data_IF_491965378619
#
_entry.id   IF_491965378619
#
_cell.length_a   1.000
_cell.length_b   1.000
_cell.length_c   1.000
_cell.angle_alpha   90.00
_cell.angle_beta   90.00
_cell.angle_gamma   90.00
#
_symmetry.space_group_name_H-M   'P 1'
#
loop_
_entity.id
_entity.type
_entity.pdbx_description
1 polymer ?
#
# COMPACT_ATOMS: atom_id res chain seq x y z
N UNK A 1 5.63 -13.21 58.87
CA UNK A 1 5.05 -12.18 58.27
C UNK A 1 5.48 -11.43 57.31
N UNK A 2 6.45 -12.45 56.33
CA UNK A 2 7.34 -12.40 55.04
C UNK A 2 7.05 -13.11 53.72
N UNK A 3 6.43 -14.34 54.36
CA UNK A 3 5.73 -15.42 53.50
C UNK A 3 4.67 -15.11 52.51
N UNK A 4 3.77 -14.98 52.96
CA UNK A 4 2.38 -14.35 52.84
C UNK A 4 2.15 -13.55 51.63
N UNK A 5 3.50 -12.54 51.91
CA UNK A 5 3.34 -11.32 50.74
C UNK A 5 3.96 -11.51 49.34
N UNK A 6 4.79 -12.88 49.26
CA UNK A 6 5.46 -13.74 48.25
C UNK A 6 4.22 -14.50 47.75
N UNK A 7 3.40 -15.05 48.23
CA UNK A 7 2.42 -15.92 47.73
C UNK A 7 1.33 -14.67 46.56
N UNK A 8 0.78 -14.15 47.30
CA UNK A 8 0.17 -12.60 46.66
C UNK A 8 0.34 -12.08 45.45
N UNK A 9 2.23 -12.00 45.25
CA UNK A 9 3.04 -11.50 44.01
C UNK A 9 3.00 -12.23 43.39
N UNK A 10 3.54 -14.10 43.42
CA UNK A 10 3.21 -14.65 42.50
C UNK A 10 1.50 -15.08 41.82
N UNK A 11 0.79 -14.75 42.45
CA UNK A 11 -0.61 -15.20 41.67
C UNK A 11 -1.04 -13.92 40.85
N UNK A 12 -0.75 -12.51 41.53
CA UNK A 12 -1.00 -11.23 40.85
C UNK A 12 0.00 -11.36 39.79
N UNK A 13 1.17 -11.84 39.00
CA UNK A 13 1.81 -12.00 38.14
C UNK A 13 1.25 -13.58 37.27
N UNK A 14 0.47 -14.55 38.04
CA UNK A 14 0.43 -15.29 37.00
C UNK A 14 -0.94 -14.97 36.12
N UNK A 15 -1.95 -14.00 36.18
CA UNK A 15 -2.82 -13.43 35.27
C UNK A 15 -2.70 -12.64 34.19
N UNK A 16 -1.19 -12.12 33.83
CA UNK A 16 -1.01 -11.09 33.31
C UNK A 16 -0.61 -12.21 31.88
N UNK A 17 -0.37 -13.30 31.99
CA UNK A 17 0.07 -13.68 30.52
C UNK A 17 -1.01 -14.57 29.73
N UNK A 18 -2.53 -14.11 30.14
CA UNK A 18 -3.60 -14.79 28.96
C UNK A 18 -4.50 -13.39 28.82
N UNK A 19 -3.35 -12.73 27.91
CA UNK A 19 -3.72 -12.08 26.85
C UNK A 19 -3.60 -12.66 25.51
N UNK A 20 -4.00 -13.60 25.40
CA UNK A 20 -4.83 -14.09 24.24
C UNK A 20 -5.28 -12.95 23.31
N UNK A 21 -4.29 -12.19 22.44
CA UNK A 21 -4.93 -11.51 22.08
C UNK A 21 -5.55 -12.23 20.45
N UNK A 22 -6.46 -12.43 20.71
CA UNK A 22 -8.04 -12.73 19.25
C UNK A 22 -7.51 -11.83 18.42
N UNK A 23 -6.63 -12.37 17.61
CA UNK A 23 -6.38 -11.49 16.17
C UNK A 23 -7.38 -11.19 15.42
N UNK A 24 -8.40 -10.08 16.05
CA UNK A 24 -9.50 -9.71 15.25
C UNK A 24 -8.66 -9.20 13.91
N UNK A 25 -9.56 -10.26 13.13
CA UNK A 25 -9.24 -10.16 11.54
C UNK A 25 -10.30 -8.64 11.07
N UNK A 26 -9.96 -7.29 11.25
CA UNK A 26 -10.27 -6.18 10.94
C UNK A 26 -11.14 -6.57 9.48
N UNK A 27 -12.15 -6.07 9.18
CA UNK A 27 -13.21 -6.45 8.37
C UNK A 27 -12.47 -5.06 7.49
N UNK A 28 -11.44 -5.38 6.32
CA UNK A 28 -11.50 -4.61 5.68
C UNK A 28 -12.29 -4.30 4.42
N UNK A 29 -12.69 -3.25 4.69
CA UNK A 29 -14.21 -2.63 3.15
C UNK A 29 -12.98 -1.93 2.33
N UNK A 30 -14.02 -2.23 0.95
CA UNK A 30 -13.16 -1.69 -0.12
C UNK A 30 -14.01 -1.02 -0.98
N UNK A 31 -13.53 0.13 -1.60
CA UNK A 31 -14.59 0.99 -2.71
C UNK A 31 -13.90 0.66 -3.73
N UNK A 32 -14.37 0.76 -4.83
CA UNK A 32 -14.47 0.65 -6.22
C UNK A 32 -14.18 2.03 -6.95
N UNK A 33 -12.70 2.85 -7.11
CA UNK A 33 -12.43 3.95 -7.46
C UNK A 33 -12.38 3.95 -9.34
N UNK A 34 -12.66 5.11 -9.91
CA UNK A 34 -12.47 5.47 -11.57
C UNK A 34 -12.69 6.50 -11.92
N UNK A 35 -11.16 6.59 -12.54
CA UNK A 35 -10.60 7.78 -12.56
C UNK A 35 -9.88 8.05 -14.21
N UNK A 36 -9.97 9.51 -14.67
CA UNK A 36 -9.54 9.72 -16.08
C UNK A 36 -8.20 10.31 -15.81
N UNK A 37 -7.35 9.64 -16.76
CA UNK A 37 -6.00 10.72 -16.96
C UNK A 37 -6.07 11.32 -18.21
N UNK A 38 -4.90 11.39 -19.14
CA UNK A 38 -4.91 12.33 -20.48
C UNK A 38 -5.86 10.89 -21.07
N UNK A 39 -5.31 10.24 -21.65
CA UNK A 39 -5.83 9.50 -22.78
C UNK A 39 -6.12 7.79 -22.33
N UNK A 40 -6.37 7.38 -20.69
CA UNK A 40 -6.94 6.59 -20.27
C UNK A 40 -7.26 6.73 -19.36
N UNK A 41 -8.08 5.57 -18.86
CA UNK A 41 -9.12 5.39 -17.43
C UNK A 41 -8.61 4.68 -16.83
N UNK A 42 -8.70 3.98 -15.36
CA UNK A 42 -7.99 3.33 -14.53
C UNK A 42 -9.44 2.98 -13.35
N UNK A 43 -9.21 1.87 -13.32
CA UNK A 43 -10.32 0.98 -11.92
C UNK A 43 -9.15 0.88 -10.98
N UNK A 44 -9.92 0.70 -9.90
CA UNK A 44 -9.05 0.20 -8.59
C UNK A 44 -9.83 -0.02 -7.49
N UNK A 45 -9.75 -1.36 -7.17
CA UNK A 45 -10.54 -1.81 -5.58
C UNK A 45 -9.95 -1.35 -4.38
N UNK A 46 -9.59 -0.09 -4.06
CA UNK A 46 -9.04 0.48 -2.88
C UNK A 46 -9.26 0.07 -1.21
N UNK A 47 -8.67 -0.51 -0.57
CA UNK A 47 -9.13 -0.25 0.80
C UNK A 47 -9.34 1.19 1.82
N UNK A 48 -10.06 0.75 2.49
CA UNK A 48 -10.70 2.54 3.21
C UNK A 48 -10.44 2.63 4.54
N UNK A 49 -10.70 3.37 4.96
CA UNK A 49 -10.51 4.91 4.58
C UNK A 49 -9.00 5.41 3.41
N UNK A 50 -9.31 6.21 2.75
CA UNK A 50 -8.71 7.43 1.97
C UNK A 50 -8.62 8.36 1.62
N UNK A 51 -8.13 9.35 1.46
CA UNK A 51 -7.90 10.47 1.01
C UNK A 51 -7.24 10.84 -0.57
N UNK A 52 -7.73 10.87 -1.25
CA UNK A 52 -7.67 11.45 -2.66
C UNK A 52 -7.02 12.90 -3.06
N UNK A 53 -6.11 12.99 -4.07
CA UNK A 53 -5.83 14.41 -4.46
C UNK A 53 -5.41 14.17 -5.96
N UNK A 54 -6.14 14.71 -6.73
CA UNK A 54 -5.56 14.96 -8.45
C UNK A 54 -4.68 16.32 -8.91
N UNK A 55 -4.11 16.14 -9.19
CA UNK A 55 -3.06 17.21 -9.90
C UNK A 55 -2.97 17.34 -11.13
N UNK A 56 -3.12 17.99 -12.42
CA UNK A 56 -2.49 18.18 -13.52
C UNK A 56 -1.85 18.99 -13.62
N UNK A 57 -0.76 18.31 -14.51
CA UNK A 57 0.48 19.80 -15.02
C UNK A 57 1.14 19.70 -16.72
N UNK A 58 1.56 20.15 -16.75
CA UNK A 58 1.45 20.59 -18.50
C UNK A 58 1.60 19.48 -19.11
N UNK A 59 2.38 18.33 -18.59
CA UNK A 59 2.60 17.08 -19.49
C UNK A 59 1.55 15.86 -18.93
N UNK A 60 0.82 16.02 -18.15
CA UNK A 60 -0.04 15.09 -16.99
C UNK A 60 -0.70 15.08 -16.23
N UNK A 61 -1.30 13.73 -15.58
CA UNK A 61 -2.31 13.95 -14.95
C UNK A 61 -2.00 12.59 -13.71
N UNK A 62 -1.78 12.87 -12.34
CA UNK A 62 -1.38 12.30 -11.51
C UNK A 62 -2.78 12.15 -10.52
N UNK A 63 -2.43 11.06 -9.69
CA UNK A 63 -3.37 10.40 -8.37
C UNK A 63 -2.64 10.12 -7.61
N UNK A 64 -2.80 10.99 -6.24
CA UNK A 64 -2.59 10.39 -5.33
C UNK A 64 -3.46 10.13 -4.18
N UNK A 65 -3.00 8.94 -3.37
CA UNK A 65 -4.25 8.27 -2.67
C UNK A 65 -3.72 7.98 -1.43
N UNK A 66 -3.70 8.20 -0.11
CA UNK A 66 -3.19 8.17 1.35
C UNK A 66 -4.00 7.50 1.55
N UNK A 67 -3.20 6.60 2.93
CA UNK A 67 -4.18 5.76 3.58
C UNK A 67 -3.56 5.83 5.12
N UNK A 68 -4.67 5.43 5.94
CA UNK A 68 -4.31 5.46 7.62
C UNK A 68 -3.30 5.25 7.53
N UNK A 69 -3.22 4.14 7.10
CA UNK A 69 -1.60 3.40 8.21
C UNK A 69 -0.43 3.77 7.17
N UNK A 70 -0.31 5.25 6.87
CA UNK A 70 1.10 5.98 5.61
C UNK A 70 1.22 5.51 4.61
N UNK A 71 0.56 4.59 4.01
CA UNK A 71 1.22 3.61 2.65
C UNK A 71 0.27 5.12 2.04
N UNK A 72 0.97 5.13 0.57
CA UNK A 72 0.35 5.52 -0.54
C UNK A 72 0.07 5.34 -2.25
N UNK A 73 -0.66 5.05 -2.63
CA UNK A 73 -0.94 4.79 -4.02
C UNK A 73 -0.55 6.39 -4.85
N UNK A 74 0.24 5.85 -6.23
CA UNK A 74 0.17 6.80 -7.03
C UNK A 74 -0.10 6.64 -8.46
N UNK A 75 -0.73 7.13 -9.67
CA UNK A 75 -1.28 6.48 -10.38
C UNK A 75 -1.38 8.03 -11.13
N UNK A 76 0.04 7.60 -12.31
CA UNK A 76 0.07 8.58 -13.22
C UNK A 76 0.23 8.47 -14.91
N UNK A 77 0.34 8.91 -15.42
CA UNK A 77 0.35 9.41 -17.07
C UNK A 77 0.68 10.78 -17.39
N UNK A 78 1.93 10.65 -17.93
CA UNK A 78 2.63 11.98 -18.66
C UNK A 78 4.17 11.72 -18.29
N UNK A 79 4.74 12.91 -19.21
CA UNK A 79 6.60 12.74 -19.34
C UNK A 79 6.93 13.27 -18.24
N UNK A 80 8.53 13.23 -18.33
CA UNK A 80 9.09 14.21 -17.34
C UNK A 80 9.11 14.33 -16.04
N UNK A 81 7.78 13.91 -15.65
CA UNK A 81 7.96 13.89 -13.83
C UNK A 81 8.44 13.04 -12.92
N UNK A 82 9.87 13.14 -12.46
CA UNK A 82 10.47 12.27 -11.67
C UNK A 82 9.76 11.93 -10.20
N UNK A 83 9.17 10.88 -9.80
CA UNK A 83 8.66 10.57 -8.24
C UNK A 83 9.72 10.08 -7.23
N UNK A 84 10.08 9.88 -6.14
CA UNK A 84 11.16 9.76 -5.63
C UNK A 84 11.12 8.00 -5.57
N UNK A 85 10.49 7.39 -5.78
CA UNK A 85 9.81 6.22 -6.12
C UNK A 85 10.69 5.51 -7.24
N UNK A 86 10.91 6.14 -8.12
CA UNK A 86 11.47 6.37 -9.53
C UNK A 86 13.28 6.20 -9.50
N UNK A 87 13.79 6.49 -8.22
CA UNK A 87 15.33 6.13 -7.95
C UNK A 87 15.36 5.31 -7.12
N UNK A 88 14.61 4.76 -6.55
CA UNK A 88 15.14 3.24 -6.13
C UNK A 88 15.12 2.09 -7.24
N UNK A 89 16.46 1.29 -5.89
CA UNK A 89 16.94 0.56 -6.86
C UNK A 89 16.49 -0.98 -6.84
N UNK A 90 15.37 -1.50 -7.67
CA UNK A 90 14.82 -2.70 -7.05
C UNK A 90 15.24 -4.37 -6.85
N UNK A 91 14.98 -4.66 -6.18
CA UNK A 91 15.15 -5.82 -5.62
C UNK A 91 14.88 -6.95 -6.38
N UNK A 92 13.62 -6.96 -7.20
CA UNK A 92 13.57 -7.57 -8.52
C UNK A 92 12.69 -6.48 -9.44
N UNK A 93 12.68 -7.24 -10.51
CA UNK A 93 12.13 -6.87 -11.80
C UNK A 93 11.55 -7.90 -12.61
N UNK A 94 10.45 -7.44 -12.80
CA UNK A 94 9.50 -8.50 -13.38
C UNK A 94 8.73 -8.24 -14.82
N UNK A 95 9.33 -8.99 -16.13
CA UNK A 95 8.19 -8.07 -17.35
C UNK A 95 6.82 -9.23 -17.66
N UNK A 96 6.03 -8.93 -17.73
CA UNK A 96 4.64 -9.91 -18.20
C UNK A 96 3.91 -9.17 -18.74
N UNK A 97 3.27 -9.78 -19.84
CA UNK A 97 2.19 -9.07 -20.97
C UNK A 97 2.41 -7.23 -21.09
N UNK A 98 3.55 -7.19 -21.11
CA UNK A 98 3.88 -5.54 -21.31
C UNK A 98 4.17 -4.51 -19.94
N UNK A 99 3.90 -5.57 -19.01
CA UNK A 99 4.08 -4.61 -17.59
C UNK A 99 5.09 -4.92 -17.24
N UNK A 100 5.86 -4.20 -16.84
CA UNK A 100 7.07 -4.29 -16.07
C UNK A 100 6.56 -3.76 -14.44
N UNK A 101 7.24 -4.92 -14.01
CA UNK A 101 7.03 -4.48 -12.13
C UNK A 101 8.21 -4.68 -11.84
N UNK A 102 8.28 -3.63 -10.59
CA UNK A 102 9.41 -3.73 -9.98
C UNK A 102 9.14 -3.39 -8.61
N UNK A 103 10.47 -3.91 -7.84
CA UNK A 103 10.02 -4.19 -6.29
C UNK A 103 11.03 -4.33 -5.88
N UNK A 104 11.24 -3.82 -4.19
CA UNK A 104 12.11 -3.71 -3.43
C UNK A 104 11.33 -3.13 -1.99
N UNK A 105 12.27 -3.27 -1.01
CA UNK A 105 12.20 -2.61 0.03
C UNK A 105 12.85 -1.55 0.99
N UNK A 106 12.57 -0.41 1.23
CA UNK A 106 13.50 0.90 1.44
C UNK A 106 12.78 0.85 3.28
N UNK A 107 13.50 1.40 4.25
CA UNK A 107 13.12 1.38 5.63
C UNK A 107 12.36 0.16 5.86
N UNK A 108 12.81 -0.69 5.64
CA UNK A 108 11.95 -1.63 6.10
C UNK A 108 10.29 -1.66 5.70
N UNK A 109 9.97 -1.10 5.03
CA UNK A 109 9.00 -1.38 4.16
C UNK A 109 8.64 -1.85 2.63
N UNK A 110 7.94 -2.60 2.00
CA UNK A 110 7.48 -2.40 0.44
C UNK A 110 7.52 -1.41 0.00
N UNK A 111 7.68 -1.31 -1.38
CA UNK A 111 7.40 -0.62 -2.42
C UNK A 111 7.47 -1.21 -3.72
N UNK A 112 6.38 -1.19 -4.81
CA UNK A 112 6.04 -1.73 -6.20
C UNK A 112 6.35 -0.60 -6.88
N UNK A 113 5.97 -0.24 -8.21
CA UNK A 113 6.18 0.41 -9.23
C UNK A 113 5.57 -1.24 -10.85
N UNK A 114 4.78 -0.07 -11.22
CA UNK A 114 4.23 -0.90 -12.05
C UNK A 114 4.16 0.16 -13.58
N UNK A 115 4.79 -0.51 -14.37
CA UNK A 115 4.59 0.62 -15.81
C UNK A 115 3.89 -0.23 -16.60
N UNK A 116 2.27 0.27 -17.22
CA UNK A 116 2.41 -0.83 -18.74
C UNK A 116 1.58 0.63 -19.39
N UNK A 117 0.92 0.37 -20.91
CA UNK A 117 0.25 1.35 -21.47
C UNK A 117 0.31 2.78 -21.26
N UNK A 118 2.11 3.07 -21.26
CA UNK A 118 2.06 4.83 -20.75
C UNK A 118 1.51 5.11 -19.42
N UNK A 119 1.27 4.18 -18.41
CA UNK A 119 0.86 4.66 -17.10
C UNK A 119 1.79 3.83 -16.31
N UNK A 120 2.21 4.82 -15.43
CA UNK A 120 3.19 4.31 -14.07
C UNK A 120 2.34 4.56 -12.92
N UNK A 121 2.04 3.16 -11.89
CA UNK A 121 1.25 3.07 -10.94
C UNK A 121 2.55 2.28 -9.65
N UNK A 122 2.16 3.00 -8.80
CA UNK A 122 3.19 2.73 -7.33
C UNK A 122 2.19 2.18 -6.31
N UNK A 123 2.92 1.89 -5.42
CA UNK A 123 2.34 1.94 -3.80
C UNK A 123 3.83 2.04 -3.28
N UNK A 124 3.81 2.77 -1.63
CA UNK A 124 5.50 2.93 -0.95
C UNK A 124 4.52 2.71 0.38
N UNK A 125 5.98 2.81 0.99
CA UNK A 125 5.41 2.96 2.72
C UNK A 125 4.58 1.56 3.22
N UNK A 126 4.33 0.53 2.65
CA UNK A 126 3.86 -0.81 2.66
C UNK A 126 4.34 -1.64 3.99
N UNK A 127 3.51 -1.67 5.01
CA UNK A 127 4.25 -3.19 6.08
C UNK A 127 4.33 -4.41 5.64
N UNK A 128 4.50 -5.95 6.26
CA UNK A 128 4.33 -6.53 6.08
C UNK A 128 3.38 -7.27 5.78
N UNK A 129 2.67 -7.06 7.04
CA UNK A 129 0.99 -7.27 7.30
C UNK A 129 0.05 -7.15 6.24
N UNK A 130 0.37 -5.70 5.73
CA UNK A 130 -0.54 -5.29 4.43
C UNK A 130 -0.27 -5.52 3.05
N UNK A 131 1.09 -5.90 2.67
CA UNK A 131 1.65 -6.41 0.98
C UNK A 131 0.66 -6.87 0.70
N UNK A 132 0.28 -8.16 1.11
CA UNK A 132 -0.95 -8.70 0.16
C UNK A 132 -2.11 -8.34 -0.52
N UNK A 133 -2.68 -7.28 0.70
CA UNK A 133 -3.47 -6.08 0.55
C UNK A 133 -3.34 -5.31 -0.77
N UNK A 134 -2.54 -4.52 -0.33
CA UNK A 134 -1.53 -3.60 -1.69
C UNK A 134 -1.11 -4.35 -2.75
N UNK A 135 -0.50 -5.56 -2.98
CA UNK A 135 -0.33 -6.10 -3.77
C UNK A 135 -1.30 -6.39 -4.93
N UNK A 136 -2.66 -6.39 -4.76
CA UNK A 136 -3.78 -6.90 -4.58
C UNK A 136 -4.59 -5.67 -5.33
N UNK A 137 -4.28 -5.21 -4.73
CA UNK A 137 -4.82 -3.81 -5.48
C UNK A 137 -4.33 -3.44 -6.66
N UNK A 138 -2.92 -3.48 -6.99
CA UNK A 138 -2.33 -3.57 -8.50
C UNK A 138 -1.99 -4.71 -9.07
N UNK A 139 -2.63 -5.88 -8.82
CA UNK A 139 -2.96 -7.05 -9.40
C UNK A 139 -4.36 -6.69 -10.25
N UNK A 140 -5.34 -6.14 -9.56
CA UNK A 140 -6.48 -6.21 -10.05
C UNK A 140 -6.73 -4.50 -11.05
N UNK A 141 -6.10 -3.88 -10.69
CA UNK A 141 -6.10 -2.56 -11.19
C UNK A 141 -6.14 -2.84 -12.74
N UNK A 142 -7.59 -2.48 -13.65
CA UNK A 142 -7.71 -2.07 -15.03
C UNK A 142 -7.18 -0.70 -15.78
N UNK A 143 -6.67 -0.91 -17.18
CA UNK A 143 -6.45 0.67 -17.29
C UNK A 143 -6.96 0.52 -18.55
N UNK A 144 -7.76 1.52 -19.37
CA UNK A 144 -8.03 1.64 -20.32
C UNK A 144 -8.36 2.30 -21.16
N UNK A 145 -8.40 2.42 -22.84
CA UNK A 145 -8.07 4.40 -23.45
C UNK A 145 -9.59 4.47 -23.01
N UNK A 146 -9.60 5.98 -23.20
CA UNK A 146 -11.03 6.90 -23.20
C UNK A 146 -11.52 6.62 -24.40
#
# INVERSE_FOLDING_TARGET
MKTEIHKIIIIVFGFALLGCSIIKKENISFKLERQKLLSKEFEMKLPTPFHIQKDNYEEGVIYFYSFVDSVYIIVFQGSMMEIPIDKYHPQKTEVKNQKKTSVGVENNKFWRKDVFEGVRIYYDNVSKRNKRIYDKVLDEIKVRSL
#
